data_IF_314808434593
#
_entry.id   IF_314808434593
#
_cell.length_a   1.000
_cell.length_b   1.000
_cell.length_c   1.000
_cell.angle_alpha   90.00
_cell.angle_beta   90.00
_cell.angle_gamma   90.00
#
_symmetry.space_group_name_H-M   'P 1'
#
loop_
_entity.id
_entity.type
_entity.pdbx_description
1 polymer ?
#
# COMPACT_ATOMS: atom_id res chain seq x y z
N UNK A 1 7.76 17.73 -1.10
CA UNK A 1 9.37 17.36 -0.77
C UNK A 1 9.11 15.40 -0.90
N UNK A 2 8.37 15.15 0.23
CA UNK A 2 8.27 13.55 0.48
C UNK A 2 8.46 12.90 -1.18
N UNK A 3 7.68 12.96 -2.03
CA UNK A 3 7.33 12.56 -2.93
C UNK A 3 8.17 12.27 -4.03
N UNK A 4 8.72 13.26 -4.10
CA UNK A 4 10.14 14.25 -4.93
C UNK A 4 11.25 13.35 -4.30
N UNK A 5 11.16 13.34 -3.39
CA UNK A 5 12.49 12.69 -2.54
C UNK A 5 12.51 10.86 -2.74
N UNK A 6 11.22 11.04 -2.55
CA UNK A 6 11.25 9.45 -3.16
C UNK A 6 11.45 8.74 -4.59
N UNK A 7 11.22 9.81 -5.45
CA UNK A 7 11.22 9.39 -7.12
C UNK A 7 12.92 9.76 -6.86
N UNK A 8 13.62 10.32 -6.23
CA UNK A 8 14.95 10.39 -6.45
C UNK A 8 15.90 9.20 -5.49
N UNK A 9 14.96 8.80 -5.20
CA UNK A 9 15.49 7.56 -4.30
C UNK A 9 16.34 8.01 -2.62
N UNK A 10 16.13 9.26 -2.14
CA UNK A 10 16.33 9.95 -1.06
C UNK A 10 15.72 9.25 -0.57
N UNK A 11 15.95 7.72 0.40
CA UNK A 11 14.45 7.46 1.28
C UNK A 11 14.26 8.36 2.89
N UNK A 12 15.80 8.63 3.02
CA UNK A 12 15.71 9.04 4.77
C UNK A 12 14.60 10.54 4.40
N UNK A 13 15.30 11.34 3.35
CA UNK A 13 14.23 12.69 2.78
C UNK A 13 12.83 12.48 2.70
N UNK A 14 12.77 11.16 2.22
CA UNK A 14 11.18 10.99 2.14
C UNK A 14 10.70 10.79 3.04
N UNK A 15 10.99 10.18 4.21
CA UNK A 15 10.52 9.37 5.32
C UNK A 15 10.41 10.67 6.33
N UNK A 16 11.28 11.38 6.45
CA UNK A 16 11.30 12.65 7.46
C UNK A 16 9.73 13.36 6.75
N UNK A 17 9.50 13.91 5.21
CA UNK A 17 8.99 14.69 5.39
C UNK A 17 7.41 13.50 5.05
N UNK A 18 7.29 12.47 4.97
CA UNK A 18 5.84 11.97 4.89
C UNK A 18 5.51 11.30 6.52
N UNK A 19 6.51 11.63 7.42
CA UNK A 19 6.47 11.36 8.94
C UNK A 19 5.76 12.01 9.47
N UNK A 20 6.76 14.01 9.22
CA UNK A 20 6.26 14.83 9.72
C UNK A 20 4.82 15.35 9.20
N UNK A 21 4.62 14.89 7.81
CA UNK A 21 2.95 15.27 7.48
C UNK A 21 1.87 14.59 7.85
N UNK A 22 2.48 13.41 8.49
CA UNK A 22 1.53 12.27 8.87
C UNK A 22 1.64 13.20 10.50
N UNK A 23 2.24 13.30 11.23
CA UNK A 23 2.12 14.02 12.51
C UNK A 23 1.19 15.16 12.58
N UNK A 24 1.61 16.06 11.62
CA UNK A 24 0.63 17.44 11.57
C UNK A 24 -0.73 17.54 11.41
N UNK A 25 -1.25 15.94 10.20
CA UNK A 25 -2.83 15.85 10.18
C UNK A 25 -2.77 14.13 10.10
N UNK A 26 -2.56 13.80 11.32
CA UNK A 26 -2.94 12.44 11.89
C UNK A 26 -4.25 11.46 11.51
N UNK A 27 -5.10 12.17 10.88
CA UNK A 27 -6.35 11.47 10.77
C UNK A 27 -6.33 11.85 9.23
N UNK A 28 -5.87 12.29 8.36
CA UNK A 28 -6.08 12.66 6.71
C UNK A 28 -5.43 11.00 6.34
N UNK A 29 -5.99 10.78 5.87
CA UNK A 29 -5.86 9.02 5.16
C UNK A 29 -5.72 8.72 3.90
N UNK A 30 -5.41 10.16 2.89
CA UNK A 30 -4.48 10.29 1.88
C UNK A 30 -3.14 10.04 2.58
N UNK A 31 -2.82 11.12 3.62
CA UNK A 31 -1.34 11.31 3.94
C UNK A 31 -0.73 9.86 4.12
N UNK A 32 -1.77 9.11 4.97
CA UNK A 32 -1.50 7.74 6.08
C UNK A 32 -1.60 6.82 4.81
N UNK A 33 -1.95 7.34 3.56
CA UNK A 33 -1.22 5.91 2.63
C UNK A 33 -0.47 6.54 1.74
N UNK A 34 0.26 7.76 1.89
CA UNK A 34 1.37 8.31 1.28
C UNK A 34 2.50 7.60 2.08
N UNK A 35 2.14 8.06 3.61
CA UNK A 35 3.56 7.34 4.81
C UNK A 35 3.74 5.54 4.51
N UNK A 36 2.45 4.97 4.52
CA UNK A 36 2.45 3.55 4.21
C UNK A 36 3.22 3.11 3.29
N UNK A 37 2.99 3.71 1.70
CA UNK A 37 3.54 3.68 0.67
C UNK A 37 5.25 3.67 0.69
N UNK A 38 5.64 4.84 1.35
CA UNK A 38 7.17 5.23 2.07
C UNK A 38 7.73 4.02 2.90
N UNK A 39 6.70 3.42 4.22
CA UNK A 39 7.05 2.35 4.70
C UNK A 39 7.19 1.20 4.41
N UNK A 40 6.90 0.58 3.17
CA UNK A 40 7.16 -0.01 2.43
C UNK A 40 8.10 -0.03 1.26
N UNK A 41 8.11 1.04 0.85
CA UNK A 41 9.77 1.05 0.54
C UNK A 41 10.94 0.65 1.45
N UNK A 42 11.06 1.01 2.42
CA UNK A 42 11.78 1.60 3.57
C UNK A 42 11.88 -0.20 4.07
N UNK A 43 10.93 -1.29 3.54
CA UNK A 43 11.00 -2.82 4.11
C UNK A 43 10.29 -2.51 5.64
N UNK A 44 9.52 -1.67 6.25
CA UNK A 44 8.75 -2.04 7.33
C UNK A 44 7.14 -2.01 6.53
N UNK A 45 6.91 -3.29 6.47
CA UNK A 45 5.44 -3.17 5.73
C UNK A 45 4.41 -3.47 6.65
N UNK A 46 5.00 -4.60 7.88
CA UNK A 46 3.99 -4.22 9.32
C UNK A 46 3.49 -2.80 9.62
N UNK A 47 4.38 -1.82 9.55
CA UNK A 47 3.77 -0.39 10.27
C UNK A 47 3.23 -0.29 8.95
N UNK A 48 3.49 0.03 7.97
CA UNK A 48 2.43 0.08 6.63
C UNK A 48 0.97 -0.55 6.84
N UNK A 49 1.21 -1.99 7.15
CA UNK A 49 -0.21 -2.34 7.29
C UNK A 49 -1.00 -1.67 8.22
N UNK A 50 -0.65 -1.78 9.29
CA UNK A 50 -1.15 -0.87 10.48
C UNK A 50 -1.41 0.69 10.16
N UNK A 51 -1.01 1.42 9.41
CA UNK A 51 -0.78 2.65 9.10
C UNK A 51 -2.08 2.38 8.38
N UNK A 52 -2.17 1.95 7.03
CA UNK A 52 -3.46 1.63 6.15
C UNK A 52 -4.62 0.75 6.55
N UNK A 53 -4.81 0.22 7.43
CA UNK A 53 -5.77 -0.49 7.96
C UNK A 53 -6.35 0.51 8.82
N UNK A 54 -5.77 1.53 9.84
CA UNK A 54 -5.98 2.74 10.30
C UNK A 54 -7.16 3.61 9.66
N UNK A 55 -5.87 3.95 8.21
CA UNK A 55 -7.02 4.94 7.51
C UNK A 55 -8.02 4.35 6.76
N UNK A 56 -8.19 3.25 6.89
CA UNK A 56 -9.61 2.25 6.16
C UNK A 56 -10.40 2.65 7.34
N UNK A 57 -10.37 2.70 8.43
CA UNK A 57 -11.30 2.70 9.79
C UNK A 57 -11.71 3.97 9.75
N UNK A 58 -10.99 5.22 9.45
CA UNK A 58 -11.26 6.68 9.61
C UNK A 58 -12.30 6.96 8.90
N UNK A 59 -11.57 6.41 7.34
CA UNK A 59 -12.60 6.58 6.27
C UNK A 59 -13.43 5.64 5.70
N UNK A 60 -14.67 5.59 6.16
CA UNK A 60 -15.58 4.07 5.97
C UNK A 60 -15.89 4.36 3.78
N UNK A 61 -15.08 5.95 3.39
CA UNK A 61 -15.44 5.91 2.01
C UNK A 61 -13.58 6.31 1.82
N UNK A 62 -13.57 5.32 1.64
CA UNK A 62 -11.53 5.52 1.01
C UNK A 62 -11.71 5.14 -0.21
N UNK A 63 -10.55 5.44 -0.66
CA UNK A 63 -10.38 5.66 -1.85
C UNK A 63 -9.46 4.16 -2.22
N UNK A 64 -9.66 3.76 -3.70
CA UNK A 64 -9.61 2.48 -4.14
C UNK A 64 -7.86 2.50 -3.70
N UNK A 65 -7.13 3.23 -3.34
CA UNK A 65 -5.72 3.22 -3.25
C UNK A 65 -5.31 2.49 -2.41
N UNK A 66 -5.99 2.96 -1.14
CA UNK A 66 -5.65 2.04 0.14
C UNK A 66 -5.99 0.38 0.15
N UNK A 67 -6.78 0.13 -0.75
CA UNK A 67 -6.76 -1.42 -0.90
C UNK A 67 -5.45 -2.20 -1.64
N UNK A 68 -4.68 -1.08 -2.73
CA UNK A 68 -3.63 -0.96 -3.22
C UNK A 68 -2.42 -1.45 -2.34
N UNK A 69 -1.91 0.02 -1.20
CA UNK A 69 -1.62 -0.15 -0.44
C UNK A 69 -1.75 -1.39 0.68
N UNK A 70 -2.60 -1.59 1.15
CA UNK A 70 -2.97 -2.82 2.08
C UNK A 70 -2.02 -4.33 1.30
N UNK A 71 -2.51 -4.19 0.50
CA UNK A 71 -2.38 -5.78 -1.33
C UNK A 71 -0.82 -5.63 -1.43
N UNK A 72 -0.41 -4.30 -1.13
CA UNK A 72 1.39 -4.22 -1.41
C UNK A 72 1.96 -4.82 0.12
N UNK A 73 1.31 -4.31 1.02
CA UNK A 73 2.02 -4.57 2.74
C UNK A 73 1.70 -6.32 2.33
N UNK A 74 0.42 -6.91 2.17
CA UNK A 74 0.17 -8.21 2.33
C UNK A 74 1.22 -9.03 1.31
N UNK A 75 1.38 -8.35 0.00
CA UNK A 75 2.77 -9.02 -0.51
C UNK A 75 3.85 -8.90 -0.14
N UNK A 76 4.84 -8.21 0.27
CA UNK A 76 6.01 -8.04 1.19
C UNK A 76 6.22 -8.38 2.51
N UNK A 77 5.36 -8.83 3.18
CA UNK A 77 4.80 -9.98 3.91
C UNK A 77 4.69 -11.66 4.30
N UNK A 78 4.48 -11.63 2.57
CA UNK A 78 4.17 -13.15 2.01
C UNK A 78 3.14 -13.76 2.29
N UNK A 79 1.95 -13.05 2.19
CA UNK A 79 0.25 -13.17 2.91
C UNK A 79 -0.19 -13.04 1.54
N UNK A 80 0.20 -13.95 0.36
CA UNK A 80 -0.34 -14.21 -0.96
C UNK A 80 -1.92 -13.96 -1.11
N UNK A 81 -2.53 -14.62 0.39
CA UNK A 81 -4.17 -14.75 0.24
C UNK A 81 -4.85 -13.85 -0.18
N UNK A 82 -3.95 -12.90 1.23
CA UNK A 82 -4.59 -11.64 1.26
C UNK A 82 -4.11 -10.46 0.44
N UNK A 83 -3.29 -10.70 0.02
CA UNK A 83 -3.12 -9.96 -1.28
C UNK A 83 -3.91 -10.13 -2.66
N UNK A 84 -4.46 -11.24 -2.77
CA UNK A 84 -5.65 -11.54 -3.49
C UNK A 84 -6.72 -11.03 -3.55
N UNK A 85 -7.13 -10.77 -1.87
CA UNK A 85 -8.55 -10.51 -1.65
C UNK A 85 -8.44 -8.88 -1.75
N UNK A 86 -7.50 -8.50 -0.76
CA UNK A 86 -7.36 -6.59 -1.67
C UNK A 86 -7.01 -6.44 -2.57
N UNK A 87 -6.33 -6.89 -3.69
CA UNK A 87 -6.23 -6.42 -4.92
C UNK A 87 -7.48 -6.67 -6.10
N UNK A 88 -8.49 -8.16 -5.04
CA UNK A 88 -9.64 -8.01 -6.13
C UNK A 88 -10.98 -6.98 -5.79
N UNK A 89 -10.38 -5.66 -4.48
CA UNK A 89 -11.49 -5.05 -4.18
C UNK A 89 -11.59 -3.44 -5.08
N UNK A 90 -10.40 -3.54 -6.13
CA UNK A 90 -9.87 -2.49 -6.30
C UNK A 90 -10.78 -2.12 -7.87
N UNK A 91 -11.26 -1.25 -8.05
CA UNK A 91 -12.45 -1.05 -9.18
C UNK A 91 -11.49 -0.20 -10.17
N UNK A 92 -10.68 0.29 -9.90
CA UNK A 92 -9.93 0.93 -10.69
C UNK A 92 -8.05 0.72 -10.47
N UNK A 93 -7.88 -0.24 -11.09
CA UNK A 93 -5.79 -1.13 -10.29
C UNK A 93 -5.40 0.25 -11.29
N UNK A 94 -4.15 0.18 -10.79
CA UNK A 94 -3.16 1.30 -11.40
C UNK A 94 -2.47 0.19 -12.05
N UNK A 95 -1.15 0.77 -12.93
CA UNK A 95 -0.62 -0.19 -14.02
C UNK A 95 0.28 -0.93 -13.36
N UNK A 96 0.67 -1.09 -11.65
CA UNK A 96 1.10 -2.00 -10.86
C UNK A 96 0.41 -3.01 -10.45
N UNK A 97 -0.50 -2.62 -10.33
CA UNK A 97 -1.68 -3.41 -9.36
C UNK A 97 -2.03 -4.80 -9.96
N UNK A 98 -2.19 -5.22 -11.42
CA UNK A 98 -2.14 -6.46 -11.89
C UNK A 98 -0.44 -7.55 -12.13
N UNK A 99 0.45 -6.75 -11.97
CA UNK A 99 1.09 -7.94 -11.36
C UNK A 99 1.32 -8.10 -10.13
N UNK A 100 1.06 -7.64 -9.21
CA UNK A 100 1.11 -8.42 -7.73
C UNK A 100 -0.07 -9.13 -7.97
N UNK A 101 -1.23 -8.90 -8.25
CA UNK A 101 -2.31 -9.99 -8.30
C UNK A 101 -1.87 -11.13 -9.24
N UNK A 102 -1.26 -11.23 -10.33
CA UNK A 102 -0.54 -11.98 -10.73
C UNK A 102 0.24 -13.13 -9.96
N UNK A 103 1.38 -12.36 -9.83
CA UNK A 103 2.12 -13.01 -8.59
C UNK A 103 1.54 -14.16 -7.42
N UNK A 104 0.41 -13.07 -6.63
CA UNK A 104 -0.23 -13.70 -5.48
C UNK A 104 -0.92 -15.02 -6.49
N UNK A 105 -1.36 -14.75 -7.27
CA UNK A 105 -2.02 -16.10 -7.94
C UNK A 105 -1.44 -17.25 -8.41
N UNK A 106 0.01 -16.82 -8.81
CA UNK A 106 1.03 -18.02 -9.07
C UNK A 106 1.55 -18.85 -8.03
N UNK A 107 1.74 -18.13 -6.65
CA UNK A 107 2.27 -18.82 -5.84
C UNK A 107 1.01 -20.07 -4.80
N UNK A 108 -0.08 -18.88 -4.78
CA UNK A 108 -1.44 -19.59 -4.55
C UNK A 108 -1.69 -21.17 -5.48
N UNK A 109 -1.51 -20.90 -6.49
CA UNK A 109 -1.84 -22.15 -7.44
C UNK A 109 -2.76 -21.80 -8.55
N UNK A 110 -3.55 -20.34 -8.37
CA UNK A 110 -5.05 -20.31 -8.65
C UNK A 110 -4.99 -19.69 -10.07
N UNK A 111 -3.92 -19.89 -10.91
CA UNK A 111 -4.08 -19.12 -12.28
C UNK A 111 -5.33 -19.65 -13.20
N UNK A 112 -6.80 -20.11 -12.76
CA UNK A 112 -7.50 -20.59 -13.48
C UNK A 112 -8.49 -19.49 -13.73
N UNK A 113 -7.88 -18.21 -12.26
CA UNK A 113 -9.16 -17.11 -12.42
C UNK A 113 -8.97 -15.40 -12.98
N UNK A 114 -7.87 -16.43 -13.74
CA UNK A 114 -7.95 -14.93 -15.31
C UNK A 114 -8.65 -15.25 -16.20
N UNK A 115 -9.22 -15.98 -16.44
CA UNK A 115 -10.63 -16.43 -17.68
C UNK A 115 -12.13 -15.79 -17.11
#
# INVERSE_FOLDING_TARGET
MGAISLENLDFEIARHHHERAHELCPSDTYIMGKYAAVLVYLGEPEKALETVQKAMRINPFYPDDLFEDEGRCHFWLGDDERVVESFRKIKSPNMASPFYLAMALHKTGDLKKFC
#
